data_IF_539498062311
#
_entry.id   IF_539498062311
#
_cell.length_a   1.000
_cell.length_b   1.000
_cell.length_c   1.000
_cell.angle_alpha   90.00
_cell.angle_beta   90.00
_cell.angle_gamma   90.00
#
_symmetry.space_group_name_H-M   'P 1'
#
loop_
_entity.id
_entity.type
_entity.pdbx_description
1 polymer ?
#
# COMPACT_ATOMS: atom_id res chain seq x y z
N UNK A 1 -17.96 23.74 -33.47
CA UNK A 1 -17.86 22.07 -33.00
C UNK A 1 -17.02 22.19 -31.96
N UNK A 2 -16.91 21.61 -30.75
CA UNK A 2 -16.17 21.00 -29.84
C UNK A 2 -15.94 19.62 -29.73
N UNK A 3 -14.57 19.49 -29.87
CA UNK A 3 -13.82 18.53 -30.04
C UNK A 3 -14.02 17.99 -28.98
N UNK A 4 -13.92 16.72 -28.93
CA UNK A 4 -14.23 15.97 -27.89
C UNK A 4 -12.68 15.31 -27.65
N UNK A 5 -12.33 15.59 -26.10
CA UNK A 5 -10.90 15.38 -25.76
C UNK A 5 -10.51 13.97 -25.75
N UNK A 6 -9.68 13.30 -26.68
CA UNK A 6 -9.02 11.95 -27.03
C UNK A 6 -7.93 11.82 -25.60
N UNK A 7 -8.40 10.56 -25.18
CA UNK A 7 -7.83 9.93 -24.03
C UNK A 7 -6.28 9.33 -24.54
N UNK A 8 -5.24 9.43 -23.99
CA UNK A 8 -4.02 9.52 -24.85
C UNK A 8 -3.10 8.40 -23.46
N UNK A 9 -2.94 7.26 -23.80
CA UNK A 9 -1.96 6.21 -22.83
C UNK A 9 -0.33 7.04 -22.97
N UNK A 10 0.22 5.95 -21.90
CA UNK A 10 1.63 6.32 -21.24
C UNK A 10 2.56 6.75 -22.52
N UNK A 11 2.29 5.30 -23.80
CA UNK A 11 3.26 5.62 -24.80
C UNK A 11 2.78 7.46 -25.82
N UNK A 12 1.70 7.91 -25.23
CA UNK A 12 1.48 9.43 -26.28
C UNK A 12 0.58 8.68 -27.63
N UNK A 13 -0.02 7.76 -27.55
CA UNK A 13 -0.89 7.30 -28.71
C UNK A 13 -2.52 7.57 -28.10
N UNK A 14 -3.38 7.33 -28.79
CA UNK A 14 -5.08 7.20 -28.43
C UNK A 14 -5.48 5.80 -27.39
N UNK A 15 -5.64 6.10 -26.23
CA UNK A 15 -6.27 4.83 -25.23
C UNK A 15 -6.74 4.35 -26.08
N UNK A 16 -6.31 2.68 -26.29
CA UNK A 16 -7.32 1.73 -26.50
C UNK A 16 -8.61 1.22 -26.17
N UNK A 17 -9.60 1.10 -26.73
CA UNK A 17 -10.70 0.68 -25.54
C UNK A 17 -10.26 -0.34 -24.54
N UNK A 18 -9.57 -1.22 -24.95
CA UNK A 18 -9.49 -2.62 -24.19
C UNK A 18 -8.37 -2.10 -22.84
N UNK A 19 -7.99 -0.96 -23.07
CA UNK A 19 -7.18 -0.09 -21.65
C UNK A 19 -7.63 0.55 -20.96
N UNK A 20 -9.13 1.00 -21.35
CA UNK A 20 -9.88 1.30 -21.17
C UNK A 20 -10.24 1.28 -19.59
N UNK A 21 -10.60 2.02 -18.23
CA UNK A 21 -11.43 1.35 -16.88
C UNK A 21 -12.36 0.73 -17.38
N UNK A 22 -12.69 -0.51 -17.20
CA UNK A 22 -13.67 -1.10 -17.03
C UNK A 22 -13.96 -1.57 -15.71
N UNK A 23 -14.78 -1.54 -15.15
CA UNK A 23 -15.24 -1.84 -13.73
C UNK A 23 -16.69 -2.84 -13.57
N UNK A 24 -16.61 -3.34 -14.51
CA UNK A 24 -18.13 -4.26 -14.74
C UNK A 24 -17.82 -5.44 -15.58
N UNK A 25 -18.22 -6.44 -15.64
CA UNK A 25 -18.74 -7.69 -16.97
C UNK A 25 -19.98 -7.20 -16.93
N UNK A 26 -20.45 -8.75 -17.63
CA UNK A 26 -21.99 -8.71 -18.09
C UNK A 26 -22.86 -8.69 -17.15
N UNK A 27 -22.81 -8.38 -15.83
CA UNK A 27 -23.62 -8.46 -15.09
C UNK A 27 -23.99 -9.91 -14.49
N UNK A 28 -25.42 -9.50 -13.31
CA UNK A 28 -25.79 -11.14 -12.95
C UNK A 28 -26.35 -11.44 -13.93
N UNK A 29 -26.72 -12.05 -15.10
CA UNK A 29 -27.75 -13.13 -15.61
C UNK A 29 -27.22 -11.94 -17.50
N UNK A 30 -26.07 -11.53 -17.72
CA UNK A 30 -26.06 -11.00 -18.72
C UNK A 30 -26.56 -9.66 -19.13
N UNK A 31 -26.99 -8.55 -17.93
CA UNK A 31 -27.93 -7.48 -18.47
C UNK A 31 -26.93 -6.29 -18.63
N UNK A 32 -25.86 -6.56 -18.39
CA UNK A 32 -24.69 -5.85 -19.27
C UNK A 32 -23.39 -6.03 -20.09
N UNK A 33 -24.11 -7.06 -20.58
CA UNK A 33 -23.06 -7.47 -21.77
C UNK A 33 -23.00 -6.31 -23.03
N UNK A 34 -24.50 -5.77 -23.09
CA UNK A 34 -24.15 -4.64 -24.44
C UNK A 34 -23.77 -3.37 -23.77
N UNK A 35 -23.74 -3.27 -22.35
CA UNK A 35 -23.47 -1.82 -22.32
C UNK A 35 -21.70 -1.44 -22.59
N UNK A 36 -21.44 -0.61 -23.75
CA UNK A 36 -20.30 0.35 -23.76
C UNK A 36 -19.93 1.52 -23.02
N UNK A 37 -19.39 1.37 -21.31
CA UNK A 37 -19.32 2.28 -21.43
C UNK A 37 -18.08 3.30 -21.97
N UNK A 38 -18.41 5.00 -21.66
CA UNK A 38 -17.15 5.45 -22.64
C UNK A 38 -15.95 5.29 -21.45
N UNK A 39 -14.88 5.69 -22.67
CA UNK A 39 -13.23 5.56 -22.46
C UNK A 39 -13.57 6.44 -21.49
N UNK A 40 -12.79 5.74 -20.07
CA UNK A 40 -12.42 7.22 -19.03
C UNK A 40 -11.29 6.69 -18.51
N UNK A 41 -10.58 7.59 -17.93
CA UNK A 41 -9.32 7.51 -17.08
C UNK A 41 -9.34 6.22 -15.83
N UNK A 42 -8.21 5.68 -15.29
CA UNK A 42 -8.53 5.16 -14.24
C UNK A 42 -9.38 6.19 -12.95
N UNK A 43 -8.81 7.89 -12.70
CA UNK A 43 -8.74 8.27 -12.21
C UNK A 43 -10.42 8.80 -11.95
N UNK A 44 -10.65 9.16 -13.33
CA UNK A 44 -11.97 9.87 -13.50
C UNK A 44 -13.19 8.84 -13.00
N UNK A 45 -12.65 7.13 -13.18
CA UNK A 45 -13.71 6.49 -12.99
C UNK A 45 -13.44 5.93 -11.61
N UNK A 46 -12.67 6.10 -10.65
CA UNK A 46 -12.47 6.00 -9.39
C UNK A 46 -13.16 6.70 -8.24
N UNK A 47 -12.51 8.32 -8.62
CA UNK A 47 -12.48 9.46 -8.55
C UNK A 47 -14.18 9.85 -7.04
N UNK A 48 -15.21 9.36 -8.25
CA UNK A 48 -16.74 9.54 -7.69
C UNK A 48 -16.86 8.67 -6.73
N UNK A 49 -16.68 7.56 -6.50
CA UNK A 49 -16.71 6.91 -5.48
C UNK A 49 -15.77 6.07 -4.53
N UNK A 50 -14.51 6.83 -4.30
CA UNK A 50 -13.31 6.64 -4.01
C UNK A 50 -13.60 6.49 -2.30
N UNK A 51 -14.22 7.74 -2.17
CA UNK A 51 -14.15 8.18 -0.63
C UNK A 51 -15.61 7.45 -0.06
N UNK A 52 -16.26 6.95 -0.66
CA UNK A 52 -17.51 6.34 -0.20
C UNK A 52 -16.91 4.48 0.27
N UNK A 53 -15.97 4.04 -1.14
CA UNK A 53 -15.30 2.99 -1.26
C UNK A 53 -14.09 3.01 -0.11
N UNK A 54 -13.48 3.97 0.12
CA UNK A 54 -12.64 4.15 1.47
C UNK A 54 -13.24 3.77 2.60
N UNK A 55 -14.67 4.66 2.75
CA UNK A 55 -14.81 4.42 4.38
C UNK A 55 -15.45 3.10 4.36
N UNK A 56 -16.17 2.75 3.50
CA UNK A 56 -16.39 1.06 3.39
C UNK A 56 -15.64 -0.05 3.70
N UNK A 57 -14.32 0.07 3.23
CA UNK A 57 -13.08 -0.48 3.36
C UNK A 57 -12.62 -0.30 4.82
N UNK A 58 -12.59 0.71 5.20
CA UNK A 58 -12.17 0.43 7.10
C UNK A 58 -13.03 0.42 7.86
N UNK A 59 -14.80 0.75 7.41
CA UNK A 59 -15.88 -0.41 8.20
C UNK A 59 -15.50 -1.49 8.17
N UNK A 60 -15.30 -2.38 6.87
CA UNK A 60 -14.86 -3.91 6.66
C UNK A 60 -13.69 -4.11 7.85
N UNK A 61 -12.87 -3.30 7.72
CA UNK A 61 -11.98 -3.99 8.86
C UNK A 61 -11.84 -3.71 9.82
N UNK A 62 -12.53 -2.67 10.68
CA UNK A 62 -13.15 -2.93 12.09
C UNK A 62 -14.16 -3.69 12.75
N UNK A 63 -15.07 -4.09 11.27
CA UNK A 63 -16.05 -5.17 12.03
C UNK A 63 -16.27 -6.26 11.51
N UNK A 64 -15.31 -7.13 10.67
CA UNK A 64 -15.10 -8.29 10.00
C UNK A 64 -13.61 -9.21 10.62
N UNK A 65 -13.78 -9.43 11.58
CA UNK A 65 -12.76 -10.52 11.94
C UNK A 65 -11.53 -11.20 10.83
N UNK A 66 -12.56 -11.69 9.45
CA UNK A 66 -11.49 -12.09 8.46
C UNK A 66 -10.64 -10.95 7.78
N UNK A 67 -11.37 -10.08 7.76
CA UNK A 67 -10.87 -8.79 6.79
C UNK A 67 -10.17 -7.88 7.31
N UNK A 68 -9.96 -8.07 9.19
CA UNK A 68 -8.82 -7.68 9.94
C UNK A 68 -7.70 -8.19 9.65
N UNK A 69 -8.26 -9.56 9.72
CA UNK A 69 -7.21 -10.87 9.87
C UNK A 69 -6.41 -10.49 8.75
N UNK A 70 -6.89 -10.65 7.44
CA UNK A 70 -6.62 -10.53 6.00
C UNK A 70 -5.60 -9.52 5.90
N UNK A 71 -5.55 -8.13 6.53
CA UNK A 71 -5.42 -6.41 6.38
C UNK A 71 -3.88 -7.06 7.23
N UNK A 72 -4.33 -7.56 8.41
CA UNK A 72 -2.75 -7.86 9.24
C UNK A 72 -1.74 -8.59 8.24
N UNK A 73 -1.97 -9.67 8.00
CA UNK A 73 -1.70 -10.86 7.48
C UNK A 73 -0.72 -10.08 6.15
N UNK A 74 -1.38 -9.09 5.50
CA UNK A 74 -0.62 -8.73 3.93
C UNK A 74 0.31 -7.87 4.38
N UNK A 75 0.13 -6.61 5.73
CA UNK A 75 0.93 -5.77 6.08
C UNK A 75 2.12 -6.78 6.41
N UNK A 76 1.82 -7.83 7.02
CA UNK A 76 3.28 -8.62 7.83
C UNK A 76 4.11 -9.35 6.56
N UNK A 77 3.37 -9.39 5.83
CA UNK A 77 3.91 -10.11 4.33
C UNK A 77 4.84 -8.85 3.38
N UNK A 78 4.62 -7.43 3.86
CA UNK A 78 5.00 -6.47 3.03
C UNK A 78 6.61 -6.22 4.33
N UNK A 79 6.28 -6.03 5.41
CA UNK A 79 7.01 -5.63 6.56
C UNK A 79 7.80 -6.33 6.91
N UNK A 80 7.26 -7.65 7.44
CA UNK A 80 7.82 -8.79 7.88
C UNK A 80 6.82 -8.76 9.35
N UNK A 81 7.46 -9.47 10.20
CA UNK A 81 6.47 -9.62 11.44
C UNK A 81 7.45 -8.57 12.70
N UNK A 82 8.38 -7.72 12.36
CA UNK A 82 9.48 -6.89 13.27
C UNK A 82 10.23 -5.75 12.84
N UNK A 83 9.84 -4.53 13.14
CA UNK A 83 11.24 -3.41 12.79
C UNK A 83 12.66 -4.00 13.29
N UNK A 84 13.10 -4.08 13.02
CA UNK A 84 14.38 -3.80 13.20
C UNK A 84 15.43 -2.42 12.94
N UNK A 85 15.98 -2.05 14.17
CA UNK A 85 16.91 -1.10 13.57
C UNK A 85 18.53 -1.63 13.28
N UNK A 86 19.30 -1.03 12.70
CA UNK A 86 20.72 -0.85 12.46
C UNK A 86 20.90 0.15 12.73
N UNK A 87 21.37 0.15 14.10
CA UNK A 87 22.32 1.07 14.78
C UNK A 87 24.17 1.05 14.49
N UNK A 88 24.24 2.31 14.06
CA UNK A 88 25.62 2.82 13.69
C UNK A 88 26.18 3.77 14.34
N UNK A 89 26.82 3.11 15.65
CA UNK A 89 27.48 4.25 16.78
C UNK A 89 28.47 5.22 15.67
N UNK A 90 28.90 6.08 15.96
CA UNK A 90 29.96 7.24 15.11
C UNK A 90 30.81 6.86 16.57
N UNK A 91 32.16 6.29 16.19
CA UNK A 91 33.61 6.29 17.15
C UNK A 91 34.03 7.03 16.43
N UNK A 92 34.22 8.76 15.88
CA UNK A 92 35.22 9.30 15.73
C UNK A 92 35.55 10.58 16.82
N UNK A 93 34.86 9.86 17.97
CA UNK A 93 35.16 10.80 19.52
C UNK A 93 35.67 9.46 20.42
N UNK A 94 35.51 8.43 19.78
CA UNK A 94 35.79 7.16 20.75
C UNK A 94 37.08 6.84 20.25
N UNK A 95 38.61 7.20 20.83
CA UNK A 95 39.87 6.19 20.31
C UNK A 95 39.76 5.00 20.32
N UNK A 96 40.87 4.26 19.52
CA UNK A 96 40.79 3.23 18.79
C UNK A 96 40.79 1.93 19.59
N UNK A 97 40.61 2.56 21.39
CA UNK A 97 40.68 0.98 22.23
C UNK A 97 39.21 0.93 22.66
N UNK A 98 38.18 1.16 21.66
CA UNK A 98 37.14 1.23 22.31
C UNK A 98 36.21 0.60 20.66
N UNK A 99 36.56 0.19 20.03
CA UNK A 99 36.04 -0.37 18.49
C UNK A 99 35.42 -1.69 19.12
N UNK A 100 35.98 -2.80 19.94
CA UNK A 100 35.58 -4.13 19.97
C UNK A 100 34.55 -3.59 20.95
N UNK A 101 34.30 -2.65 21.69
CA UNK A 101 32.97 -2.07 22.32
C UNK A 101 31.77 -2.37 21.83
N UNK A 102 32.40 -1.73 20.24
CA UNK A 102 31.17 -0.96 19.51
C UNK A 102 29.50 -2.02 19.26
N UNK A 103 30.39 -3.72 18.25
CA UNK A 103 29.51 -4.54 18.72
C UNK A 103 28.68 -4.84 19.60
N UNK A 104 29.02 -4.52 20.90
CA UNK A 104 28.44 -4.99 22.40
C UNK A 104 27.26 -3.80 22.76
N UNK A 105 27.52 -2.48 22.14
CA UNK A 105 26.72 -2.02 22.69
C UNK A 105 26.11 -1.92 21.56
N UNK A 106 25.94 -2.15 19.92
CA UNK A 106 25.12 -1.77 18.85
C UNK A 106 23.83 -3.23 19.57
N UNK A 107 24.53 -4.24 19.68
CA UNK A 107 23.85 -5.75 20.06
C UNK A 107 23.12 -5.73 21.68
N UNK A 108 23.20 -4.38 22.29
CA UNK A 108 22.71 -4.05 23.71
C UNK A 108 21.30 -2.67 23.04
N UNK A 109 21.71 -2.19 22.56
CA UNK A 109 20.55 -1.20 21.71
C UNK A 109 19.87 -1.62 20.82
N UNK A 110 20.32 -2.81 20.35
CA UNK A 110 19.28 -3.68 18.87
C UNK A 110 18.14 -4.34 20.27
N UNK A 111 18.79 -5.36 21.22
CA UNK A 111 17.81 -5.56 21.98
C UNK A 111 16.55 -4.85 22.90
N UNK A 112 17.51 -4.02 23.68
CA UNK A 112 15.90 -2.78 23.99
C UNK A 112 15.53 -2.43 23.23
N UNK A 113 15.60 -2.08 21.88
CA UNK A 113 14.89 -1.81 20.70
C UNK A 113 13.85 -2.71 20.35
N UNK A 114 14.39 -4.19 20.56
CA UNK A 114 13.42 -5.52 20.14
C UNK A 114 12.00 -5.20 21.43
N UNK A 115 13.00 -5.42 22.07
CA UNK A 115 11.83 -5.12 23.89
C UNK A 115 10.69 -4.28 24.06
N UNK A 116 11.34 -2.83 23.31
CA UNK A 116 10.32 -1.68 23.23
C UNK A 116 9.17 -2.06 22.68
N UNK A 117 9.94 -2.37 20.94
CA UNK A 117 8.94 -2.81 19.81
C UNK A 117 7.65 -3.73 20.00
N UNK A 118 8.04 -5.13 20.73
CA UNK A 118 7.47 -5.79 21.06
C UNK A 118 6.74 -5.87 22.16
N UNK A 119 6.71 -4.85 23.37
CA UNK A 119 5.60 -4.12 23.61
C UNK A 119 4.59 -3.32 23.15
N UNK A 120 3.72 -4.47 22.74
CA UNK A 120 2.51 -3.80 22.00
C UNK A 120 1.52 -2.96 23.15
N UNK A 121 1.35 -1.62 23.32
CA UNK A 121 0.72 -0.75 23.35
C UNK A 121 -0.21 0.12 22.28
N UNK A 122 -0.56 -0.28 21.43
CA UNK A 122 -2.52 0.07 20.65
C UNK A 122 -3.06 -1.21 20.41
#
# INVERSE_FOLDING_TARGET
MKRTPVLIDVNGVPLRESLSYTGGGAGFGGQMAEWLPPSQSADAALLPALRLGNARADDLVRNNGIAANAVALHKDHIVGHMFLISYRPKLALAGDARRPRQKVLSMSVEAAWSEYADRDVW
#
